data_IF_327393658816
#
_entry.id   IF_327393658816
#
_cell.length_a   1.000
_cell.length_b   1.000
_cell.length_c   1.000
_cell.angle_alpha   90.00
_cell.angle_beta   90.00
_cell.angle_gamma   90.00
#
_symmetry.space_group_name_H-M   'P 1'
#
loop_
_entity.id
_entity.type
_entity.pdbx_description
1 polymer ?
#
# COMPACT_ATOMS: atom_id res chain seq x y z
N UNK A 1 4.95 23.34 -16.33
CA UNK A 1 3.62 22.87 -16.41
C UNK A 1 4.04 22.28 -18.06
N UNK A 2 4.44 23.03 -19.32
CA UNK A 2 4.35 22.45 -20.70
C UNK A 2 5.20 21.37 -20.83
N UNK A 3 6.30 21.55 -20.13
CA UNK A 3 7.09 20.33 -20.29
C UNK A 3 7.13 18.99 -19.60
N UNK A 4 6.36 19.05 -18.44
CA UNK A 4 5.25 17.65 -17.76
C UNK A 4 4.38 17.27 -18.81
N UNK A 5 3.81 18.18 -19.56
CA UNK A 5 2.69 17.67 -20.09
C UNK A 5 2.79 17.55 -21.39
N UNK A 6 3.93 17.42 -22.25
CA UNK A 6 4.70 16.84 -23.48
C UNK A 6 5.49 15.79 -23.22
N UNK A 7 6.23 15.87 -22.66
CA UNK A 7 7.13 15.05 -22.19
C UNK A 7 6.57 13.59 -22.03
N UNK A 8 7.35 12.33 -22.83
CA UNK A 8 6.74 11.23 -22.75
C UNK A 8 7.56 10.02 -22.25
N UNK A 9 9.12 10.49 -21.83
CA UNK A 9 9.91 9.96 -20.73
C UNK A 9 9.19 9.19 -18.90
N UNK A 10 9.10 8.43 -18.95
CA UNK A 10 8.77 8.31 -17.61
C UNK A 10 10.02 8.98 -16.58
N UNK A 11 11.33 8.91 -17.05
CA UNK A 11 12.14 9.70 -16.05
C UNK A 11 12.61 10.66 -15.56
N UNK A 12 12.42 11.21 -17.50
CA UNK A 12 12.66 12.85 -17.29
C UNK A 12 11.12 13.18 -16.55
N UNK A 13 10.14 12.63 -16.93
CA UNK A 13 8.78 13.12 -16.27
C UNK A 13 9.09 13.12 -14.46
N UNK A 14 9.84 12.13 -14.34
CA UNK A 14 9.98 11.97 -12.59
C UNK A 14 10.83 13.00 -12.28
N UNK A 15 12.01 13.28 -12.77
CA UNK A 15 12.91 14.18 -12.84
C UNK A 15 12.10 15.61 -12.61
N UNK A 16 11.50 15.94 -13.73
CA UNK A 16 11.21 17.43 -13.59
C UNK A 16 10.10 17.80 -12.38
N UNK A 17 9.22 16.52 -12.07
CA UNK A 17 8.06 16.34 -10.84
C UNK A 17 9.00 16.57 -9.69
N UNK A 18 10.31 15.61 -9.59
CA UNK A 18 11.33 16.04 -7.89
C UNK A 18 11.63 17.16 -8.04
N UNK A 19 11.74 17.96 -9.43
CA UNK A 19 12.36 19.54 -9.49
C UNK A 19 11.11 20.39 -8.99
N UNK A 20 10.37 20.23 -9.56
CA UNK A 20 8.85 21.03 -9.17
C UNK A 20 8.70 21.27 -7.80
N UNK A 21 8.89 20.12 -6.91
CA UNK A 21 8.53 19.75 -5.95
C UNK A 21 9.51 20.54 -4.54
N UNK A 22 10.87 20.46 -4.87
CA UNK A 22 11.60 21.32 -4.29
C UNK A 22 11.63 23.00 -4.75
N UNK A 23 11.62 23.17 -5.60
CA UNK A 23 11.04 24.52 -6.18
C UNK A 23 9.83 25.07 -6.17
N UNK A 24 8.81 24.10 -5.95
CA UNK A 24 7.11 25.21 -5.76
C UNK A 24 5.93 23.97 -5.65
N UNK A 25 6.24 23.82 -3.91
CA UNK A 25 5.20 22.44 -3.51
C UNK A 25 3.80 23.05 -4.01
N UNK A 26 3.13 23.82 -4.07
CA UNK A 26 1.89 24.56 -5.02
C UNK A 26 1.93 24.22 -6.01
N UNK A 27 2.92 24.42 -6.92
CA UNK A 27 2.92 24.16 -8.39
C UNK A 27 2.93 22.35 -8.88
N UNK A 28 3.38 22.08 -8.07
CA UNK A 28 3.00 20.12 -7.93
C UNK A 28 2.06 19.79 -7.31
N UNK A 29 1.32 20.50 -6.67
CA UNK A 29 0.03 19.55 -5.87
C UNK A 29 -0.73 20.31 -7.08
N UNK A 30 -0.91 21.53 -7.35
CA UNK A 30 -1.91 21.79 -8.66
C UNK A 30 -1.47 20.79 -9.84
N UNK A 31 -0.62 20.54 -10.41
CA UNK A 31 0.02 19.17 -11.44
C UNK A 31 -0.89 18.25 -10.76
N UNK A 32 -0.19 17.04 -9.72
CA UNK A 32 -1.03 16.56 -9.11
C UNK A 32 -2.56 16.13 -9.43
N UNK A 33 -3.26 17.34 -8.81
CA UNK A 33 -4.32 17.59 -9.28
C UNK A 33 -5.04 17.12 -10.37
N UNK A 34 -4.47 17.58 -11.53
CA UNK A 34 -4.66 17.31 -12.94
C UNK A 34 -4.47 15.98 -13.45
N UNK A 35 -3.62 15.44 -13.41
CA UNK A 35 -3.40 14.06 -13.19
C UNK A 35 -3.74 12.37 -12.53
N UNK A 36 -4.11 12.88 -10.55
CA UNK A 36 -5.09 12.36 -10.02
C UNK A 36 -5.94 11.14 -11.05
N UNK A 37 -7.00 12.14 -11.52
CA UNK A 37 -8.05 10.66 -12.30
C UNK A 37 -7.55 9.99 -13.29
N UNK A 38 -6.13 10.36 -13.63
CA UNK A 38 -5.43 9.49 -14.93
C UNK A 38 -4.66 8.63 -14.67
N UNK A 39 -4.38 8.34 -13.23
CA UNK A 39 -2.92 7.56 -12.15
C UNK A 39 -2.87 6.46 -12.82
N UNK A 40 -3.89 5.65 -12.88
CA UNK A 40 -4.11 4.57 -13.44
C UNK A 40 -3.40 4.11 -14.36
N UNK A 41 -3.13 4.78 -15.51
CA UNK A 41 -3.17 4.90 -17.05
C UNK A 41 -1.48 5.02 -17.01
N UNK A 42 -0.96 5.61 -16.10
CA UNK A 42 0.69 5.79 -15.57
C UNK A 42 1.07 4.17 -15.72
N UNK A 43 2.61 4.36 -16.13
CA UNK A 43 3.25 3.30 -15.91
C UNK A 43 3.66 3.56 -14.44
N UNK A 44 3.95 1.87 -13.68
CA UNK A 44 4.25 1.93 -12.36
C UNK A 44 5.47 2.71 -11.68
N UNK A 45 6.70 2.98 -12.50
CA UNK A 45 7.95 3.61 -11.94
C UNK A 45 6.73 5.70 -11.66
N UNK A 46 6.39 5.88 -12.06
CA UNK A 46 5.77 7.24 -12.11
C UNK A 46 4.99 7.04 -11.21
N UNK A 47 3.67 6.07 -10.93
CA UNK A 47 2.79 5.67 -9.99
C UNK A 47 3.64 5.56 -8.39
N UNK A 48 4.76 5.32 -8.98
CA UNK A 48 5.47 4.67 -7.44
C UNK A 48 5.84 6.04 -6.79
N UNK A 49 6.57 7.39 -7.75
CA UNK A 49 6.61 8.37 -7.59
C UNK A 49 5.73 9.32 -7.33
N UNK A 50 4.54 9.13 -7.49
CA UNK A 50 3.53 9.65 -7.40
C UNK A 50 2.73 9.35 -6.08
N UNK A 51 3.22 7.87 -5.40
CA UNK A 51 2.93 7.70 -4.13
C UNK A 51 3.76 7.89 -3.29
N UNK A 52 4.90 8.09 -3.17
CA UNK A 52 6.07 8.49 -2.61
C UNK A 52 6.01 9.88 -2.40
N UNK A 53 5.47 10.73 -3.40
CA UNK A 53 5.12 12.82 -3.28
C UNK A 53 3.88 12.81 -2.31
N UNK A 54 3.03 11.65 -2.89
CA UNK A 54 1.50 12.30 -1.90
C UNK A 54 1.85 11.94 -0.09
N UNK A 55 2.63 10.84 -0.01
CA UNK A 55 3.12 10.73 1.19
C UNK A 55 4.06 11.89 2.09
N UNK A 56 4.89 12.93 1.05
CA UNK A 56 5.64 13.86 1.71
C UNK A 56 4.56 14.94 1.94
N UNK A 57 3.67 15.38 0.75
CA UNK A 57 2.59 16.56 0.89
C UNK A 57 1.79 16.01 1.62
N UNK A 58 1.67 15.21 2.28
CA UNK A 58 0.23 14.60 3.28
C UNK A 58 1.09 14.92 4.72
N UNK A 59 2.37 14.56 4.70
CA UNK A 59 2.94 14.82 5.92
C UNK A 59 3.49 16.74 6.04
N UNK A 60 3.59 17.13 5.05
CA UNK A 60 3.46 18.28 5.02
C UNK A 60 2.40 19.50 5.50
N UNK A 61 1.56 18.74 4.81
CA UNK A 61 0.12 19.66 4.58
C UNK A 61 -0.80 18.62 5.10
N UNK A 62 -1.66 18.76 6.32
CA UNK A 62 -2.92 17.83 6.59
C UNK A 62 -3.93 18.27 6.13
N UNK A 63 -4.18 19.39 5.63
CA UNK A 63 -5.37 19.33 4.84
C UNK A 63 -5.57 18.93 3.25
N UNK A 64 -4.58 18.18 3.15
CA UNK A 64 -4.64 17.90 2.00
C UNK A 64 -5.10 16.40 1.90
N UNK A 65 -4.80 16.11 2.78
CA UNK A 65 -5.15 14.27 3.30
C UNK A 65 -6.03 13.65 2.39
N UNK A 66 -7.18 14.27 1.98
CA UNK A 66 -8.94 14.33 2.32
C UNK A 66 -9.20 13.42 0.72
N UNK A 67 -8.05 14.62 0.09
CA UNK A 67 -7.92 14.87 -1.53
C UNK A 67 -7.33 13.52 -1.69
N UNK A 68 -6.23 13.17 -1.45
CA UNK A 68 -5.54 12.20 -1.80
C UNK A 68 -5.61 10.47 -1.86
N UNK A 69 -6.55 10.51 -0.19
CA UNK A 69 -6.76 9.12 0.20
C UNK A 69 -7.77 8.07 -0.96
N UNK A 70 -8.72 9.09 -1.76
CA UNK A 70 -8.94 8.42 -2.75
C UNK A 70 -8.45 7.83 -4.08
N UNK A 71 -7.06 8.79 -4.11
CA UNK A 71 -6.01 8.47 -5.29
C UNK A 71 -5.05 7.27 -4.74
N UNK A 72 -5.07 6.98 -3.94
CA UNK A 72 -4.40 5.91 -2.91
C UNK A 72 -5.15 4.79 -2.90
N UNK A 73 -6.60 4.89 -3.03
CA UNK A 73 -7.38 3.46 -2.90
C UNK A 73 -7.41 3.21 -4.47
N UNK A 74 -7.61 4.09 -5.58
CA UNK A 74 -6.92 3.48 -6.88
C UNK A 74 -5.85 2.71 -6.98
N UNK A 75 -4.75 3.40 -6.41
CA UNK A 75 -3.53 2.63 -6.59
C UNK A 75 -3.28 1.80 -5.73
N UNK A 76 -4.25 1.50 -5.26
CA UNK A 76 -4.12 -0.06 -4.17
C UNK A 76 -4.75 -1.52 -5.29
N UNK A 77 -5.28 -0.81 -6.02
CA UNK A 77 -5.74 -1.86 -7.06
C UNK A 77 -4.75 -1.75 -8.47
N UNK A 78 -3.63 -0.87 -8.41
CA UNK A 78 -2.83 -1.34 -9.39
C UNK A 78 -2.22 -2.67 -9.79
N UNK A 79 -2.42 -2.81 -11.55
CA UNK A 79 -1.47 -4.02 -11.51
C UNK A 79 -0.07 -4.34 -11.21
N UNK A 80 0.50 -3.71 -10.90
CA UNK A 80 1.90 -3.78 -10.05
C UNK A 80 2.22 -3.78 -8.73
N UNK A 81 2.69 -4.94 -8.45
CA UNK A 81 2.97 -5.23 -6.55
C UNK A 81 3.47 -4.67 -5.92
N UNK A 82 4.46 -3.72 -6.52
CA UNK A 82 5.21 -2.90 -6.15
C UNK A 82 4.34 -1.05 -5.74
N UNK A 83 3.68 -1.25 -6.63
CA UNK A 83 2.81 0.05 -6.04
C UNK A 83 1.77 -0.04 -5.27
N UNK A 84 1.14 -1.12 -5.23
CA UNK A 84 0.26 -1.70 -4.50
C UNK A 84 0.54 -1.68 -2.97
N UNK A 85 2.17 -2.39 -2.97
CA UNK A 85 2.80 -2.37 -1.30
C UNK A 85 2.92 -1.01 -1.09
N UNK A 86 3.48 0.18 -1.50
CA UNK A 86 3.44 1.57 -1.22
C UNK A 86 2.24 2.40 -1.21
N UNK A 87 1.33 2.07 -1.59
CA UNK A 87 0.16 2.87 -1.67
C UNK A 87 -0.19 2.20 -0.27
N UNK A 88 -0.07 0.91 0.10
CA UNK A 88 -0.75 0.05 1.39
C UNK A 88 0.08 1.04 2.66
N UNK A 89 0.79 1.41 2.49
CA UNK A 89 2.21 1.88 3.11
C UNK A 89 2.27 3.66 3.49
N UNK A 90 1.64 4.05 2.59
CA UNK A 90 1.03 5.27 2.31
C UNK A 90 -0.08 5.56 3.34
N UNK A 91 -1.15 4.47 2.58
CA UNK A 91 -2.67 4.70 3.38
C UNK A 91 -2.62 4.23 4.59
N UNK A 92 -2.27 3.49 5.20
CA UNK A 92 -1.73 2.97 6.90
C UNK A 92 -1.01 4.42 7.56
N UNK A 93 -0.62 5.48 6.79
CA UNK A 93 0.28 6.34 7.40
C UNK A 93 -0.59 7.46 7.85
N UNK A 94 -1.75 7.34 6.56
CA UNK A 94 -2.07 8.88 5.89
C UNK A 94 -3.66 8.84 6.75
N UNK A 95 -3.95 7.81 7.32
CA UNK A 95 -5.19 7.07 8.09
C UNK A 95 -5.43 6.12 9.09
N UNK A 96 -6.12 6.65 10.24
CA UNK A 96 -6.17 5.35 10.96
C UNK A 96 -7.04 5.11 10.80
N UNK A 97 -8.65 5.05 9.90
CA UNK A 97 -9.77 4.73 9.72
C UNK A 97 -9.70 3.13 9.73
N UNK A 98 -10.98 2.40 10.57
CA UNK A 98 -10.02 0.97 10.71
C UNK A 98 -11.05 0.00 9.08
N UNK A 99 -11.72 1.45 8.01
CA UNK A 99 -12.10 0.86 6.53
C UNK A 99 -10.55 0.80 5.87
N UNK A 100 -9.84 1.49 6.08
CA UNK A 100 -8.05 2.12 5.60
C UNK A 100 -7.66 0.85 6.08
N UNK A 101 -7.09 0.80 7.26
CA UNK A 101 -6.56 -0.24 8.05
C UNK A 101 -7.00 -1.75 7.36
N UNK A 102 -7.99 -1.81 7.10
CA UNK A 102 -8.79 -3.21 6.39
C UNK A 102 -8.31 -3.39 5.46
N UNK A 103 -8.29 -2.28 4.36
CA UNK A 103 -7.84 -2.65 3.02
C UNK A 103 -6.23 -2.53 3.07
N UNK A 104 -5.48 -1.61 3.67
CA UNK A 104 -3.99 -1.97 3.55
C UNK A 104 -3.86 -3.46 4.25
N UNK A 105 -4.18 -4.01 5.15
CA UNK A 105 -4.22 -5.61 5.49
C UNK A 105 -4.58 -6.23 4.88
N UNK A 106 -5.35 -6.05 3.82
CA UNK A 106 -6.14 -7.11 2.85
C UNK A 106 -4.98 -7.06 1.75
N UNK A 107 -4.70 -6.24 1.42
CA UNK A 107 -3.89 -5.80 0.20
C UNK A 107 -2.53 -6.43 0.33
N UNK A 108 -2.11 -6.40 1.53
CA UNK A 108 -0.81 -7.33 2.02
C UNK A 108 -1.27 -8.73 1.90
N UNK A 109 -2.56 -9.54 2.64
CA UNK A 109 -2.82 -10.35 2.50
C UNK A 109 -2.18 -11.02 0.73
N UNK A 110 -3.23 -10.16 -0.33
CA UNK A 110 -3.33 -10.59 -1.53
C UNK A 110 -1.68 -10.78 -1.83
N UNK A 111 -1.26 -9.57 -1.67
CA UNK A 111 0.31 -9.72 -1.81
C UNK A 111 1.02 -10.45 -2.00
N UNK A 112 1.16 -11.30 -0.95
CA UNK A 112 1.94 -12.26 -0.09
C UNK A 112 1.45 -13.81 -0.96
N UNK A 113 -0.09 -13.87 -0.86
CA UNK A 113 -1.08 -15.21 -1.56
C UNK A 113 -0.03 -15.01 -3.36
N UNK A 114 -0.05 -14.27 -3.64
CA UNK A 114 -0.14 -13.66 -5.62
C UNK A 114 1.42 -13.57 -5.96
N UNK A 115 2.64 -13.22 -5.08
CA UNK A 115 3.84 -13.22 -5.43
C UNK A 115 4.58 -14.61 -5.85
N UNK A 116 5.39 -15.16 -6.20
CA UNK A 116 6.58 -16.07 -6.69
C UNK A 116 7.99 -15.59 -6.02
N UNK A 117 7.91 -14.47 -5.33
CA UNK A 117 9.45 -14.22 -4.97
C UNK A 117 8.95 -14.20 -3.44
N UNK A 118 9.55 -15.08 -2.49
CA UNK A 118 9.82 -15.62 -1.21
C UNK A 118 10.03 -13.93 -0.19
N UNK A 119 11.15 -13.52 -0.94
CA UNK A 119 11.67 -12.21 -0.13
C UNK A 119 10.68 -11.25 -0.37
N UNK A 120 10.09 -11.11 -1.42
CA UNK A 120 8.85 -10.15 -1.05
C UNK A 120 7.94 -10.48 -0.07
N UNK A 121 7.74 -11.69 -0.17
CA UNK A 121 6.70 -12.02 0.98
C UNK A 121 7.02 -11.81 1.72
N UNK A 122 8.20 -12.19 2.81
CA UNK A 122 8.94 -11.90 3.66
C UNK A 122 8.42 -10.13 4.25
N UNK A 123 9.27 -9.81 3.21
CA UNK A 123 9.23 -7.85 3.60
C UNK A 123 7.38 -7.60 3.81
N UNK A 124 6.44 -8.04 3.22
CA UNK A 124 5.35 -8.03 2.97
C UNK A 124 4.54 -8.44 3.93
N UNK A 125 4.93 -9.80 4.36
CA UNK A 125 4.48 -10.22 5.87
C UNK A 125 4.90 -9.64 7.37
N UNK A 126 6.43 -9.08 7.13
CA UNK A 126 6.73 -8.24 8.34
C UNK A 126 6.43 -6.98 8.41
N UNK A 127 5.31 -6.35 7.34
CA UNK A 127 4.68 -5.16 7.24
C UNK A 127 3.48 -5.76 8.02
N UNK A 128 2.65 -6.72 7.61
CA UNK A 128 1.42 -6.75 8.25
C UNK A 128 2.39 -7.19 9.77
N UNK A 129 2.81 -8.13 10.19
CA UNK A 129 2.78 -8.22 11.97
C UNK A 129 2.95 -6.87 12.24
N UNK A 130 3.67 -5.92 11.96
CA UNK A 130 3.93 -4.25 12.36
C UNK A 130 2.67 -3.79 12.61
N UNK A 131 1.93 -3.74 11.41
CA UNK A 131 0.15 -3.41 11.30
C UNK A 131 -0.37 -4.17 12.51
N UNK A 132 -0.42 -5.25 12.81
CA UNK A 132 -1.01 -6.04 13.76
C UNK A 132 -0.69 -5.12 15.14
N UNK A 133 0.58 -4.87 15.80
CA UNK A 133 1.27 -4.42 17.02
C UNK A 133 0.18 -3.17 17.07
N UNK A 134 -0.32 -2.33 16.40
CA UNK A 134 -1.67 -0.98 16.70
C UNK A 134 -2.54 -1.66 15.83
N UNK A 135 -3.49 -2.34 15.30
CA UNK A 135 -4.35 -2.74 14.88
C UNK A 135 -5.18 -3.88 15.31
N UNK A 136 -4.56 -5.15 15.76
CA UNK A 136 -4.49 -6.10 16.38
C UNK A 136 -6.44 -6.46 16.32
N UNK A 137 -7.22 -5.68 16.57
CA UNK A 137 -8.72 -6.44 16.45
C UNK A 137 -9.32 -6.45 15.00
N UNK A 138 -8.54 -5.60 13.74
CA UNK A 138 -8.66 -5.55 12.38
C UNK A 138 -8.59 -6.31 11.72
N UNK A 139 -6.58 -7.13 12.28
CA UNK A 139 -6.25 -8.43 11.56
C UNK A 139 -7.24 -9.45 12.39
N UNK A 140 -7.67 -9.70 13.42
CA UNK A 140 -8.13 -11.17 13.57
C UNK A 140 -9.49 -11.09 13.37
N UNK A 141 -10.22 -9.80 12.44
CA UNK A 141 -11.49 -9.99 11.57
C UNK A 141 -10.69 -10.35 10.48
N UNK A 142 -9.69 -10.55 9.92
CA UNK A 142 -8.89 -10.99 8.79
C UNK A 142 -8.17 -12.54 9.22
N UNK A 143 -8.11 -13.09 10.23
CA UNK A 143 -7.61 -14.26 10.25
C UNK A 143 -8.04 -15.19 9.53
N UNK A 144 -8.82 -15.87 9.00
CA UNK A 144 -9.00 -16.55 7.34
C UNK A 144 -8.61 -16.12 6.11
N UNK A 145 -8.59 -15.01 5.77
CA UNK A 145 -7.59 -14.56 5.35
C UNK A 145 -6.00 -14.81 4.95
N UNK A 146 -5.49 -14.35 6.34
CA UNK A 146 -4.51 -14.78 7.00
C UNK A 146 -3.55 -16.24 6.47
N UNK A 147 -4.91 -17.08 7.53
CA UNK A 147 -4.60 -18.59 7.21
C UNK A 147 -3.94 -18.99 5.99
N UNK A 148 -4.97 -18.52 4.77
CA UNK A 148 -4.55 -19.24 3.75
C UNK A 148 -3.11 -18.99 2.89
N UNK A 149 -2.82 -18.09 3.74
CA UNK A 149 -0.79 -17.96 3.50
C UNK A 149 -0.24 -19.23 3.89
N UNK A 150 -0.74 -19.76 4.72
CA UNK A 150 -0.05 -21.14 5.40
C UNK A 150 -0.10 -22.23 4.17
N UNK A 151 -0.88 -22.22 3.20
CA UNK A 151 -0.71 -22.79 1.94
C UNK A 151 0.15 -23.09 1.14
N UNK A 152 1.52 -21.68 1.47
CA UNK A 152 2.76 -21.59 0.54
C UNK A 152 3.87 -22.71 0.79
N UNK A 153 4.40 -23.05 0.31
CA UNK A 153 5.39 -24.56 -0.02
C UNK A 153 6.61 -23.68 0.96
N UNK A 154 6.43 -22.20 0.93
CA UNK A 154 8.32 -22.10 2.49
C UNK A 154 7.79 -22.54 3.23
N UNK A 155 8.65 -22.86 3.92
CA UNK A 155 8.48 -23.65 5.22
C UNK A 155 8.36 -22.30 6.48
N UNK A 156 9.51 -21.34 6.23
CA UNK A 156 9.74 -20.25 7.25
C UNK A 156 9.24 -19.14 7.01
N UNK A 157 8.40 -19.14 5.89
CA UNK A 157 6.97 -18.40 5.56
C UNK A 157 5.53 -18.81 6.45
N UNK A 158 5.50 -19.95 5.95
CA UNK A 158 4.35 -20.73 6.96
C UNK A 158 4.39 -20.66 8.33
N UNK A 159 5.62 -20.94 8.97
CA UNK A 159 6.09 -20.92 10.31
C UNK A 159 6.04 -19.42 10.95
N UNK A 160 6.35 -18.42 9.78
CA UNK A 160 6.13 -16.66 10.49
C UNK A 160 4.63 -16.44 10.17
N UNK A 161 3.72 -17.04 9.74
CA UNK A 161 2.56 -17.17 9.22
C UNK A 161 1.69 -17.64 10.32
N UNK A 162 2.21 -18.75 11.06
CA UNK A 162 1.14 -19.44 12.33
C UNK A 162 1.40 -19.03 13.68
N UNK A 163 2.68 -18.28 13.96
CA UNK A 163 3.15 -17.53 14.83
C UNK A 163 2.40 -16.37 15.35
N UNK A 164 1.75 -15.79 14.18
CA UNK A 164 1.10 -14.49 13.87
C UNK A 164 -0.29 -14.99 14.35
N UNK A 165 -0.52 -15.83 13.51
CA UNK A 165 -2.25 -16.61 13.48
C UNK A 165 -2.56 -17.24 14.95
N UNK A 166 -1.94 -17.77 15.46
CA UNK A 166 -2.05 -18.27 16.62
C UNK A 166 -2.59 -16.86 18.12
N UNK A 167 -1.48 -16.04 17.67
CA UNK A 167 -1.61 -14.74 18.48
C UNK A 167 -3.11 -14.24 18.26
N UNK A 168 -3.87 -14.71 16.70
CA UNK A 168 -5.37 -13.42 16.08
C UNK A 168 -5.93 -14.63 16.57
N UNK A 169 -5.87 -16.19 16.86
CA UNK A 169 -6.77 -16.62 17.04
C UNK A 169 -8.32 -16.52 18.23
N UNK A 170 -9.05 -16.14 18.24
CA UNK A 170 -10.24 -16.22 19.07
C UNK A 170 -10.99 -17.59 19.96
N UNK A 171 -11.44 -17.69 20.66
CA UNK A 171 -12.54 -18.47 20.82
C UNK A 171 -13.65 -18.84 19.53
N UNK A 172 -13.83 -17.60 18.96
CA UNK A 172 -14.80 -17.71 18.04
C UNK A 172 -14.06 -17.63 16.53
N UNK A 173 -13.45 -17.77 16.83
CA UNK A 173 -12.58 -17.63 15.02
C UNK A 173 -12.06 -19.46 14.95
N UNK A 174 -11.59 -19.51 16.49
CA UNK A 174 -11.55 -21.22 16.61
C UNK A 174 -11.96 -22.22 15.67
N UNK A 175 -13.39 -22.24 15.74
CA UNK A 175 -14.21 -23.52 15.42
C UNK A 175 -13.74 -23.39 13.47
N UNK A 176 -13.63 -22.15 13.21
CA UNK A 176 -13.44 -22.11 11.72
C UNK A 176 -12.37 -22.81 11.31
N UNK A 177 -11.37 -22.93 12.21
CA UNK A 177 -9.91 -23.56 11.46
C UNK A 177 -10.03 -24.75 11.43
N UNK A 178 -10.77 -25.89 12.19
CA UNK A 178 -10.79 -26.73 11.83
C UNK A 178 -11.26 -27.71 10.76
N UNK A 179 -11.81 -26.63 10.14
CA UNK A 179 -12.14 -27.45 8.58
C UNK A 179 -11.97 -26.72 7.38
#
# INVERSE_FOLDING_TARGET
MKFLNVEQDASCKRNAFLMLLHVSQNSALEYLSTCLDQIHTFGDILQLVIVELIYKVCLANHSERGRFIRSIYALLQSSSPAVRYEAAGTLATLSSAPTAIRAVASCYIDIILKESDNNVKFIVLDRLISLRQTHEKILQDLVMDIVRILGTSDLELRQKTLEITIDLVTVRTADELFF
#
